data_IF_628030847594
#
_entry.id   IF_628030847594
#
_cell.length_a   1.000
_cell.length_b   1.000
_cell.length_c   1.000
_cell.angle_alpha   90.00
_cell.angle_beta   90.00
_cell.angle_gamma   90.00
#
_symmetry.space_group_name_H-M   'P 1'
#
loop_
_entity.id
_entity.type
_entity.pdbx_description
1 polymer ?
#
# COMPACT_ATOMS: atom_id res chain seq x y z
N UNK A 1 4.46 14.13 -8.55
CA UNK A 1 4.38 12.81 -8.06
C UNK A 1 3.39 12.29 -7.46
N UNK A 2 2.07 11.95 -8.58
CA UNK A 2 1.39 11.66 -7.59
C UNK A 2 1.17 10.23 -6.69
N UNK A 3 1.34 10.42 -5.70
CA UNK A 3 1.46 9.67 -4.04
C UNK A 3 2.34 8.30 -4.55
N UNK A 4 3.73 8.74 -4.17
CA UNK A 4 4.38 7.01 -3.83
C UNK A 4 4.19 6.21 -2.84
N UNK A 5 3.44 5.00 -3.35
CA UNK A 5 3.20 4.03 -2.72
C UNK A 5 4.03 2.95 -2.57
N UNK A 6 4.08 2.25 -1.63
CA UNK A 6 5.35 1.04 -1.61
C UNK A 6 4.52 0.01 -2.99
N UNK A 7 5.62 -0.45 -3.40
CA UNK A 7 5.27 -1.66 -4.53
C UNK A 7 5.31 -2.72 -3.90
N UNK A 8 4.55 -3.79 -4.24
CA UNK A 8 4.28 -5.03 -3.49
C UNK A 8 5.69 -5.88 -3.25
N UNK A 9 5.59 -6.35 -2.06
CA UNK A 9 6.77 -6.74 -0.98
C UNK A 9 7.36 -5.96 -0.43
N UNK A 10 7.43 -4.18 -0.21
CA UNK A 10 7.44 -3.34 0.60
C UNK A 10 5.84 -2.65 1.02
N UNK A 11 6.72 -2.18 2.94
CA UNK A 11 5.47 -1.43 3.21
C UNK A 11 6.51 0.01 3.61
N UNK A 12 5.54 0.99 3.44
CA UNK A 12 5.62 2.77 3.60
C UNK A 12 5.69 2.96 5.34
N UNK A 13 6.75 2.96 5.92
CA UNK A 13 6.51 3.28 7.20
C UNK A 13 6.92 4.94 7.10
N UNK A 14 6.65 5.68 7.72
CA UNK A 14 6.56 7.25 7.79
C UNK A 14 7.76 7.59 9.04
N UNK A 15 8.42 8.77 8.66
CA UNK A 15 9.19 9.16 9.59
C UNK A 15 8.22 9.96 10.67
N UNK A 16 8.86 10.23 12.07
CA UNK A 16 8.28 10.62 13.28
C UNK A 16 7.08 12.16 13.23
N UNK A 17 7.70 12.84 11.63
CA UNK A 17 6.81 13.73 11.87
C UNK A 17 5.99 13.56 10.81
N UNK A 18 5.82 13.04 10.55
CA UNK A 18 4.91 12.17 9.07
C UNK A 18 4.81 12.92 7.79
N UNK A 19 5.98 13.86 7.99
CA UNK A 19 6.08 14.73 6.15
C UNK A 19 7.04 13.64 4.89
N UNK A 20 7.49 12.58 5.35
CA UNK A 20 8.06 11.74 5.03
C UNK A 20 7.93 10.23 4.93
N UNK A 21 7.98 9.30 3.88
CA UNK A 21 8.75 7.97 4.40
C UNK A 21 9.50 7.10 3.76
N UNK A 22 9.56 6.08 4.18
CA UNK A 22 10.69 4.92 3.73
C UNK A 22 9.94 3.86 2.98
N UNK A 23 10.14 3.05 1.88
CA UNK A 23 9.70 2.12 1.89
C UNK A 23 10.60 0.87 2.15
N UNK A 24 10.41 0.07 3.01
CA UNK A 24 10.59 -1.02 3.87
C UNK A 24 10.36 -2.48 3.16
N UNK A 25 11.44 -3.76 3.18
CA UNK A 25 10.41 -4.65 3.04
C UNK A 25 9.88 -5.03 3.84
N UNK A 26 8.62 -5.63 3.48
CA UNK A 26 7.30 -6.11 3.92
C UNK A 26 7.54 -7.04 5.40
N UNK A 27 6.93 -6.91 6.68
CA UNK A 27 7.07 -7.89 7.50
C UNK A 27 8.28 -7.72 8.17
N UNK A 28 9.41 -6.61 8.32
CA UNK A 28 10.76 -6.61 9.06
C UNK A 28 10.28 -5.03 9.64
N UNK A 29 11.60 -4.70 10.22
CA UNK A 29 11.62 -4.00 11.15
C UNK A 29 10.84 -3.31 11.81
N UNK A 30 10.04 -2.11 11.51
CA UNK A 30 8.96 -1.65 12.45
C UNK A 30 7.90 -2.53 12.56
N UNK A 31 7.42 -3.12 11.06
CA UNK A 31 6.28 -3.93 11.00
C UNK A 31 6.66 -5.70 11.64
N UNK A 32 7.20 -5.85 11.86
CA UNK A 32 7.93 -6.81 12.72
C UNK A 32 7.96 -6.54 14.07
N UNK A 33 8.37 -5.93 14.76
CA UNK A 33 8.67 -5.41 15.66
C UNK A 33 7.31 -5.30 16.36
N UNK A 34 6.77 -6.51 17.78
CA UNK A 34 5.87 -6.79 18.20
C UNK A 34 4.57 -7.45 17.89
N UNK A 35 5.16 -7.76 16.24
CA UNK A 35 4.29 -8.95 15.48
C UNK A 35 4.22 -10.21 16.18
N UNK A 36 2.98 -10.97 16.38
CA UNK A 36 2.74 -12.04 16.62
C UNK A 36 3.13 -12.75 15.65
N UNK A 37 4.45 -13.88 15.89
CA UNK A 37 4.96 -15.16 14.53
C UNK A 37 3.66 -15.75 13.87
N UNK A 38 4.24 -15.33 12.53
CA UNK A 38 3.48 -16.03 11.48
C UNK A 38 2.55 -15.03 11.29
N UNK A 39 2.13 -13.76 12.30
CA UNK A 39 1.18 -12.65 11.66
C UNK A 39 1.45 -12.00 10.78
N UNK A 40 2.29 -11.55 9.97
CA UNK A 40 2.28 -11.01 8.87
C UNK A 40 1.30 -11.44 7.81
N UNK A 41 -0.03 -11.21 7.66
CA UNK A 41 -1.15 -11.68 7.21
C UNK A 41 -2.02 -10.54 6.60
N UNK A 42 -1.62 -9.00 7.17
CA UNK A 42 -3.04 -8.68 6.40
C UNK A 42 -2.55 -7.88 5.44
N UNK A 43 -3.32 -7.91 4.22
CA UNK A 43 -3.03 -6.98 2.86
C UNK A 43 -3.32 -5.75 2.88
N UNK A 44 -2.68 -4.89 2.81
CA UNK A 44 -3.17 -3.58 2.82
C UNK A 44 -2.98 -2.89 1.35
N UNK A 45 -3.00 -2.21 0.23
CA UNK A 45 -3.00 -1.65 -0.53
C UNK A 45 -1.76 -2.30 -1.49
N UNK A 46 -1.95 -3.68 -1.46
CA UNK A 46 -0.66 -4.48 -1.83
C UNK A 46 0.34 -4.83 -1.47
N UNK A 47 0.83 -4.17 0.11
CA UNK A 47 1.63 -4.70 0.89
C UNK A 47 1.13 -5.65 1.95
N UNK A 48 1.94 -6.36 2.72
CA UNK A 48 2.12 -6.79 3.91
C UNK A 48 1.98 -6.23 5.14
N UNK A 49 1.06 -6.54 6.34
CA UNK A 49 1.74 -5.38 7.26
C UNK A 49 1.01 -7.04 8.14
N UNK A 50 1.20 -6.70 9.92
CA UNK A 50 0.64 -7.22 11.24
C UNK A 50 -0.91 -7.09 11.52
N UNK A 51 -1.41 -8.57 11.37
CA UNK A 51 -2.72 -8.48 11.64
C UNK A 51 -3.04 -9.05 13.15
N UNK A 52 -2.01 -9.54 13.54
CA UNK A 52 -1.86 -9.18 15.21
C UNK A 52 -0.97 -8.90 15.88
N UNK A 53 -0.92 -8.35 16.92
CA UNK A 53 0.44 -8.27 17.82
C UNK A 53 0.35 -8.41 18.73
N UNK A 54 1.87 -8.84 19.83
CA UNK A 54 1.91 -9.44 20.57
C UNK A 54 1.03 -8.70 21.98
N UNK A 55 0.76 -9.25 23.18
CA UNK A 55 -0.06 -8.72 24.03
C UNK A 55 0.30 -7.61 24.78
N UNK A 56 -0.13 -6.89 25.01
CA UNK A 56 -0.26 -5.03 25.17
C UNK A 56 0.09 -4.14 24.06
N UNK A 57 -0.06 -4.96 23.14
CA UNK A 57 0.27 -4.17 21.24
C UNK A 57 -1.29 -4.34 20.69
N UNK A 58 -1.32 -3.46 19.86
CA UNK A 58 -2.43 -3.67 18.81
C UNK A 58 -2.31 -3.12 17.40
N UNK A 59 -2.25 -3.14 16.13
CA UNK A 59 -2.16 -2.91 15.01
C UNK A 59 -2.74 -1.61 14.54
N UNK A 60 -1.83 -0.66 14.60
CA UNK A 60 -2.37 0.83 13.59
C UNK A 60 -1.41 1.14 12.46
N UNK A 61 -1.73 1.33 11.26
CA UNK A 61 -1.15 1.45 10.18
C UNK A 61 -0.56 0.27 9.61
N UNK A 62 -0.40 -0.99 10.45
CA UNK A 62 0.31 -1.87 10.34
C UNK A 62 1.24 -1.89 11.51
N UNK A 63 1.58 -1.07 11.87
CA UNK A 63 2.72 -1.31 13.22
C UNK A 63 2.22 -1.69 14.30
N UNK A 64 2.61 -2.55 15.14
CA UNK A 64 1.92 -2.62 16.44
C UNK A 64 2.42 -1.63 18.15
N UNK A 65 1.61 -0.96 18.00
CA UNK A 65 1.47 0.44 19.09
C UNK A 65 0.95 -0.26 20.75
N UNK A 66 1.79 0.50 21.41
CA UNK A 66 1.49 -0.09 22.95
C UNK A 66 -0.40 0.30 22.78
N UNK A 67 -1.14 -0.26 23.76
CA UNK A 67 -2.32 -0.71 23.68
C UNK A 67 -2.69 -0.39 25.25
N UNK A 68 -1.70 0.50 26.06
CA UNK A 68 -2.06 0.10 27.57
C UNK A 68 -2.79 1.59 28.32
N UNK A 69 -3.68 1.23 29.12
CA UNK A 69 -4.63 2.34 30.03
C UNK A 69 -4.21 3.79 29.47
N UNK A 70 -2.55 3.81 29.66
CA UNK A 70 -2.08 5.28 29.85
C UNK A 70 -2.19 5.98 28.70
N UNK A 71 -1.96 5.43 27.56
CA UNK A 71 -1.52 5.74 26.11
C UNK A 71 -2.54 4.84 25.08
N UNK A 72 -3.71 5.29 25.41
CA UNK A 72 -4.66 4.35 24.23
C UNK A 72 -3.72 4.80 22.80
N UNK A 73 -4.11 4.08 21.83
CA UNK A 73 -3.41 4.24 20.73
C UNK A 73 -4.39 4.96 20.15
N UNK A 74 -4.27 6.01 19.10
CA UNK A 74 -5.04 7.01 17.83
C UNK A 74 -5.88 5.75 16.99
N UNK A 75 -7.51 6.11 16.97
CA UNK A 75 -7.81 5.71 15.81
C UNK A 75 -8.21 4.14 16.54
N UNK A 76 -8.05 3.37 17.22
CA UNK A 76 -8.28 2.13 17.74
C UNK A 76 -8.88 1.83 18.96
N UNK A 77 -9.89 0.90 19.46
CA UNK A 77 -10.18 0.58 20.92
C UNK A 77 -9.79 -1.06 21.07
N UNK A 78 -8.86 -1.11 21.94
CA UNK A 78 -7.87 -2.32 21.44
C UNK A 78 -8.76 -3.44 22.68
N UNK A 79 -8.37 -4.52 21.59
CA UNK A 79 -8.21 -5.98 22.01
C UNK A 79 -7.26 -6.51 22.39
N UNK A 80 -7.44 -8.25 22.25
CA UNK A 80 -5.99 -8.88 22.49
C UNK A 80 -5.40 -9.64 21.24
N UNK A 81 -4.16 -8.30 21.30
CA UNK A 81 -3.10 -8.23 20.07
C UNK A 81 -4.00 -7.77 18.76
N UNK A 82 -5.55 -6.67 18.70
CA UNK A 82 -6.10 -6.59 17.46
C UNK A 82 -6.86 -5.48 17.96
N UNK A 83 -7.43 -4.60 17.24
CA UNK A 83 -8.35 -3.77 17.34
C UNK A 83 -9.82 -4.52 17.23
N UNK A 84 -10.81 -3.63 18.11
CA UNK A 84 -12.21 -4.51 18.14
C UNK A 84 -13.17 -3.39 17.53
N UNK A 85 -12.04 -2.52 17.57
CA UNK A 85 -13.41 -1.17 16.52
C UNK A 85 -11.72 -0.48 16.43
N UNK A 86 -12.45 0.63 14.88
CA UNK A 86 -11.80 2.17 14.56
C UNK A 86 -12.56 3.17 15.23
N UNK A 87 -11.74 4.04 15.46
CA UNK A 87 -12.44 5.69 15.59
C UNK A 87 -11.40 6.77 14.94
N UNK A 88 -12.75 7.74 14.27
CA UNK A 88 -12.05 9.32 13.64
C UNK A 88 -12.09 8.63 12.56
N UNK A 89 -11.06 8.66 11.93
CA UNK A 89 -10.70 8.83 10.19
C UNK A 89 -10.00 7.23 9.88
N UNK A 90 -10.31 6.30 10.79
CA UNK A 90 -9.74 4.60 10.49
C UNK A 90 -10.84 3.57 10.59
N UNK A 91 -10.46 3.10 9.28
CA UNK A 91 -11.10 1.65 9.16
C UNK A 91 -10.77 0.10 9.82
N UNK A 92 -11.56 -0.66 9.99
CA UNK A 92 -11.04 -1.63 10.45
C UNK A 92 -10.70 -3.04 9.28
N UNK A 93 -9.50 -3.36 9.14
CA UNK A 93 -8.89 -4.36 8.21
C UNK A 93 -8.12 -5.11 8.98
N UNK A 94 -8.67 -6.95 8.76
CA UNK A 94 -7.80 -7.91 9.17
C UNK A 94 -6.98 -7.74 10.89
N UNK A 95 -7.91 -7.11 11.64
CA UNK A 95 -7.46 -7.07 13.25
C UNK A 95 -6.83 -5.50 13.38
N UNK A 96 -6.54 -5.00 11.99
CA UNK A 96 -5.74 -3.52 12.34
C UNK A 96 -6.52 -2.35 12.23
N UNK A 97 -6.28 -0.85 12.62
CA UNK A 97 -6.86 0.11 12.34
C UNK A 97 -5.97 0.84 11.35
N UNK A 98 -6.78 1.40 10.08
CA UNK A 98 -5.87 1.73 8.68
C UNK A 98 -6.21 3.56 8.26
N UNK A 99 -5.44 4.58 8.63
CA UNK A 99 -6.03 5.89 8.32
C UNK A 99 -6.61 5.90 6.65
N UNK A 100 -7.45 6.52 6.95
CA UNK A 100 -8.73 6.39 5.34
C UNK A 100 -7.63 7.76 4.73
N UNK A 101 -6.84 8.75 4.97
CA UNK A 101 -6.70 9.57 4.01
C UNK A 101 -4.95 9.67 4.29
N UNK A 102 -3.94 8.35 4.61
CA UNK A 102 -2.79 8.27 4.51
C UNK A 102 -2.77 6.87 4.51
N UNK A 103 -2.03 6.76 3.55
CA UNK A 103 -1.52 5.45 3.84
C UNK A 103 -0.20 4.81 4.55
N UNK A 104 -1.14 3.47 5.02
CA UNK A 104 -1.26 2.25 3.72
C UNK A 104 -3.12 2.75 3.47
N UNK A 105 -3.42 2.80 4.39
CA UNK A 105 -4.91 2.51 4.89
C UNK A 105 -5.59 3.44 3.86
N UNK A 106 -5.58 4.69 2.75
CA UNK A 106 -6.34 5.49 2.17
C UNK A 106 -6.03 4.25 0.37
N UNK A 107 -5.43 3.50 0.81
CA UNK A 107 -5.23 2.63 -0.47
C UNK A 107 -6.12 1.37 -0.48
N UNK A 108 -6.60 1.33 0.25
CA UNK A 108 -8.53 0.66 0.61
C UNK A 108 -9.55 1.05 0.70
N UNK A 109 -9.36 2.10 2.16
CA UNK A 109 -10.52 2.87 1.85
C UNK A 109 -10.27 4.14 2.38
N UNK A 110 -10.99 5.05 1.59
CA UNK A 110 -11.01 6.66 1.36
C UNK A 110 -12.34 7.30 2.24
N UNK A 111 -12.60 6.88 3.00
CA UNK A 111 -13.91 7.26 3.84
C UNK A 111 -14.74 6.04 4.47
N UNK A 112 -14.82 6.22 6.21
CA UNK A 112 -15.33 5.93 6.68
C UNK A 112 -16.95 6.43 7.20
N UNK A 113 -18.28 5.88 7.56
CA UNK A 113 -19.25 6.14 7.77
C UNK A 113 -19.45 6.49 9.40
N UNK A 114 -19.64 7.52 9.83
CA UNK A 114 -19.93 8.28 11.07
C UNK A 114 -20.40 6.83 12.02
N UNK A 115 -19.54 6.60 13.28
CA UNK A 115 -20.11 5.50 14.14
C UNK A 115 -20.52 4.14 13.78
N UNK A 116 -19.62 4.32 12.93
CA UNK A 116 -19.31 2.57 12.15
C UNK A 116 -18.51 1.49 12.75
N UNK A 117 -18.04 1.73 14.11
CA UNK A 117 -16.64 1.04 14.36
C UNK A 117 -15.57 1.23 13.32
N UNK A 118 -15.13 1.60 12.73
CA UNK A 118 -14.02 2.44 11.49
C UNK A 118 -14.42 1.17 10.22
N UNK A 119 -16.02 0.76 10.05
CA UNK A 119 -16.33 -0.35 8.91
C UNK A 119 -16.34 0.97 7.28
N UNK A 120 -15.59 0.78 6.83
CA UNK A 120 -15.52 1.38 4.87
C UNK A 120 -16.32 1.55 4.54
N UNK A 121 -16.74 2.72 4.32
CA UNK A 121 -17.91 3.37 3.15
C UNK A 121 -17.68 3.72 2.05
N UNK A 122 -16.00 3.83 2.00
CA UNK A 122 -15.86 4.59 0.33
C UNK A 122 -14.55 3.91 -0.05
N UNK A 123 -14.69 2.70 -0.76
CA UNK A 123 -13.32 1.85 -1.07
C UNK A 123 -12.30 2.53 -1.95
N UNK A 124 -11.59 2.53 -1.77
CA UNK A 124 -10.14 3.24 -3.08
C UNK A 124 -9.99 2.76 -4.21
N UNK A 125 -10.46 1.39 -4.68
CA UNK A 125 -10.72 0.56 -5.97
C UNK A 125 -11.96 0.98 -6.65
N UNK A 126 -12.97 1.62 -5.78
CA UNK A 126 -13.96 1.88 -6.65
C UNK A 126 -15.46 1.25 -6.56
N UNK A 127 -15.42 0.08 -6.26
CA UNK A 127 -16.03 -1.20 -5.79
C UNK A 127 -16.94 -0.62 -4.49
N UNK A 128 -18.40 -1.09 -4.73
CA UNK A 128 -19.19 -0.91 -3.20
C UNK A 128 -18.41 -1.98 -1.98
N UNK A 129 -18.00 -1.47 -1.16
CA UNK A 129 -17.81 -2.09 0.63
C UNK A 129 -19.41 -2.88 0.87
N UNK A 130 -19.00 -3.80 1.28
CA UNK A 130 -19.91 -5.05 1.80
C UNK A 130 -20.81 -4.32 2.90
N UNK A 131 -22.08 -4.68 3.70
CA UNK A 131 -22.46 -4.85 4.81
C UNK A 131 -21.81 -4.99 5.66
N UNK A 132 -20.61 -5.44 5.93
CA UNK A 132 -19.68 -5.17 7.11
C UNK A 132 -18.83 -4.23 7.06
N UNK A 133 -18.81 -3.79 5.97
CA UNK A 133 -17.88 -2.09 5.88
C UNK A 133 -16.40 -2.67 5.03
N UNK A 134 -16.60 -3.71 4.32
CA UNK A 134 -14.59 -4.15 3.98
C UNK A 134 -15.23 -4.29 2.34
N UNK A 135 -14.25 -3.82 1.80
CA UNK A 135 -13.96 -3.27 0.47
C UNK A 135 -13.32 -4.86 -0.33
N UNK A 136 -14.04 -5.20 -1.45
CA UNK A 136 -13.89 -6.31 -2.40
C UNK A 136 -12.57 -5.98 -3.04
N UNK A 137 -11.49 -6.96 -2.75
CA UNK A 137 -10.31 -7.02 -3.40
C UNK A 137 -10.34 -7.19 -5.12
N UNK A 138 -9.73 -6.52 -5.86
CA UNK A 138 -9.30 -6.79 -7.04
C UNK A 138 -8.06 -8.03 -7.29
N UNK A 139 -7.77 -8.18 -8.44
CA UNK A 139 -7.03 -9.23 -9.04
C UNK A 139 -5.67 -8.77 -8.74
N UNK A 140 -4.52 -9.59 -8.15
CA UNK A 140 -3.39 -9.41 -7.99
C UNK A 140 -2.88 -8.56 -9.08
N UNK A 141 -1.98 -7.60 -8.00
CA UNK A 141 -1.17 -6.93 -8.83
C UNK A 141 -2.44 -5.57 -9.34
N UNK A 142 -3.36 -5.67 -9.24
CA UNK A 142 -5.25 -4.44 -9.77
C UNK A 142 -5.40 -3.78 -8.24
N UNK A 143 -4.91 -2.38 -8.65
CA UNK A 143 -5.43 -1.21 -7.78
C UNK A 143 -7.13 -1.29 -8.12
N UNK A 144 -7.60 -1.07 -9.01
CA UNK A 144 -8.90 -0.61 -9.61
C UNK A 144 -9.22 -1.68 -10.44
N UNK A 145 -10.72 -2.32 -10.41
CA UNK A 145 -10.68 -3.39 -11.64
C UNK A 145 -12.60 -2.89 -11.85
N UNK A 146 -13.19 -3.46 -12.54
CA UNK A 146 -14.33 -2.92 -13.09
C UNK A 146 -15.82 -3.19 -11.95
N UNK A 147 -16.37 -2.18 -11.85
CA UNK A 147 -18.01 -1.87 -10.72
C UNK A 147 -18.53 -3.23 -10.83
N UNK A 148 -18.92 -3.85 -12.35
CA UNK A 148 -19.59 -4.63 -12.42
C UNK A 148 -19.86 -5.88 -13.38
N UNK A 149 -20.15 -6.75 -12.33
CA UNK A 149 -20.09 -8.47 -13.01
C UNK A 149 -18.95 -8.87 -13.32
N UNK A 150 -17.46 -8.47 -13.40
CA UNK A 150 -16.46 -9.23 -13.88
C UNK A 150 -15.19 -8.02 -13.16
N UNK A 151 -14.61 -8.53 -11.84
CA UNK A 151 -13.79 -8.06 -11.02
C UNK A 151 -12.46 -8.64 -11.54
N UNK A 152 -12.33 -9.13 -12.38
CA UNK A 152 -11.39 -9.83 -13.45
C UNK A 152 -10.43 -9.24 -14.24
N UNK A 153 -11.08 -7.91 -14.33
CA UNK A 153 -10.90 -6.77 -15.74
C UNK A 153 -9.71 -5.36 -14.60
N UNK A 154 -8.87 -5.50 -14.64
CA UNK A 154 -8.31 -4.62 -14.37
C UNK A 154 -8.05 -3.01 -15.35
N UNK A 155 -8.26 -1.83 -14.70
CA UNK A 155 -8.10 -0.76 -15.26
C UNK A 155 -7.03 0.25 -14.73
N UNK A 156 -6.41 -0.21 -13.08
CA UNK A 156 -5.19 0.44 -13.28
C UNK A 156 -4.25 -0.83 -11.97
N UNK A 157 -3.16 -0.57 -12.44
CA UNK A 157 -2.13 -1.75 -12.02
C UNK A 157 -1.21 -0.93 -10.58
N UNK A 158 -0.88 -1.89 -9.61
CA UNK A 158 -0.34 -1.61 -8.67
C UNK A 158 1.23 -0.98 -8.81
N UNK A 159 2.12 -0.03 -8.21
CA UNK A 159 3.36 0.50 -8.40
C UNK A 159 3.73 -1.47 -8.63
N UNK A 160 5.01 -0.87 -9.89
CA UNK A 160 5.83 -2.54 -10.00
C UNK A 160 4.83 -3.51 -10.74
N UNK A 161 3.59 -2.71 -11.81
CA UNK A 161 3.19 -3.61 -12.72
C UNK A 161 2.47 -2.58 -13.58
N UNK A 162 2.46 -2.91 -14.50
CA UNK A 162 2.04 -2.14 -16.17
C UNK A 162 0.90 -3.03 -16.68
N UNK A 163 -0.04 -2.33 -17.17
CA UNK A 163 -1.15 -2.44 -17.45
C UNK A 163 -1.42 -3.29 -18.82
N UNK A 164 -1.93 -4.12 -19.40
CA UNK A 164 -1.77 -5.31 -20.74
C UNK A 164 -2.82 -6.00 -20.96
N UNK A 165 -3.91 -5.69 -21.72
CA UNK A 165 -4.90 -6.50 -21.93
C UNK A 165 -6.17 -6.74 -20.59
N UNK A 166 -6.48 -5.57 -20.08
CA UNK A 166 -6.54 -5.68 -18.63
C UNK A 166 -6.28 -6.03 -17.63
N UNK A 167 -5.47 -6.83 -17.81
CA UNK A 167 -4.25 -7.78 -17.20
C UNK A 167 -3.26 -6.79 -15.91
N UNK A 168 -2.43 -6.89 -14.81
CA UNK A 168 -1.69 -6.17 -14.56
C UNK A 168 -0.59 -7.42 -14.47
N UNK A 169 1.07 -7.39 -15.30
CA UNK A 169 2.07 -7.39 -15.40
C UNK A 169 3.12 -6.77 -14.70
N UNK A 170 3.88 -7.79 -14.37
CA UNK A 170 5.12 -7.35 -13.39
C UNK A 170 6.03 -6.50 -14.03
N UNK A 171 6.41 -5.21 -13.83
CA UNK A 171 7.40 -5.12 -15.03
C UNK A 171 8.25 -5.43 -15.46
N UNK A 172 9.11 -6.04 -14.94
CA UNK A 172 10.30 -7.38 -15.07
C UNK A 172 9.77 -8.53 -16.23
N UNK A 173 8.36 -8.48 -16.56
CA UNK A 173 8.05 -10.01 -17.12
C UNK A 173 7.53 -9.71 -18.31
N UNK A 174 7.55 -10.27 -19.54
CA UNK A 174 7.07 -9.99 -21.08
C UNK A 174 5.71 -9.93 -20.97
N UNK A 175 4.99 -9.67 -21.62
CA UNK A 175 3.70 -10.14 -22.25
C UNK A 175 2.78 -9.87 -23.47
N UNK A 176 2.71 -10.39 -24.60
CA UNK A 176 2.75 -10.29 -25.79
C UNK A 176 3.60 -9.76 -26.59
N UNK A 177 3.50 -8.59 -27.06
CA UNK A 177 4.22 -7.54 -27.65
C UNK A 177 4.83 -6.41 -26.61
N UNK A 178 4.83 -6.82 -25.20
CA UNK A 178 5.39 -5.69 -24.54
C UNK A 178 6.73 -6.71 -23.74
N UNK A 179 7.84 -5.92 -23.60
CA UNK A 179 8.77 -6.32 -23.01
C UNK A 179 9.26 -5.77 -21.68
N UNK A 180 8.62 -6.38 -20.82
CA UNK A 180 10.02 -6.22 -19.05
C UNK A 180 10.86 -5.83 -19.31
N UNK A 181 11.29 -5.22 -18.17
CA UNK A 181 12.98 -4.70 -18.01
C UNK A 181 12.59 -5.78 -16.80
N UNK A 182 14.29 -6.88 -16.54
CA UNK A 182 14.45 -7.46 -15.84
C UNK A 182 15.27 -6.59 -14.84
N UNK A 183 14.60 -6.73 -13.22
CA UNK A 183 14.84 -6.11 -12.04
C UNK A 183 14.11 -4.55 -11.71
N UNK A 184 13.17 -4.32 -13.04
CA UNK A 184 12.27 -2.88 -13.03
C UNK A 184 11.41 -3.54 -11.78
N UNK A 185 11.33 -2.02 -10.97
CA UNK A 185 11.01 -2.56 -9.80
C UNK A 185 9.20 -0.77 -9.86
N UNK A 186 9.05 -0.30 -10.91
CA UNK A 186 8.02 0.42 -10.94
C UNK A 186 8.83 1.06 -13.20
N UNK A 187 7.52 0.70 -13.26
CA UNK A 187 7.56 1.42 -14.92
C UNK A 187 6.05 1.84 -15.62
N UNK A 188 6.20 2.07 -16.32
CA UNK A 188 4.81 2.60 -17.37
C UNK A 188 4.80 1.43 -18.36
N UNK A 189 3.73 1.27 -19.43
CA UNK A 189 3.47 0.63 -20.18
C UNK A 189 4.35 0.89 -21.66
N UNK A 190 4.80 0.78 -22.94
CA UNK A 190 4.98 1.61 -24.48
C UNK A 190 4.00 2.06 -24.99
N UNK A 191 4.32 3.37 -25.13
CA UNK A 191 3.09 4.19 -26.06
C UNK A 191 2.51 3.55 -27.10
N UNK A 192 3.41 2.75 -27.86
CA UNK A 192 3.60 1.73 -29.09
C UNK A 192 3.61 0.45 -29.24
N UNK A 193 2.94 0.02 -29.81
CA UNK A 193 3.28 -1.98 -29.53
C UNK A 193 3.54 -2.63 -30.89
N UNK A 194 4.87 -3.34 -31.11
CA UNK A 194 5.45 -3.70 -30.19
C UNK A 194 6.47 -2.47 -29.56
N UNK A 195 6.71 -3.12 -27.92
CA UNK A 195 7.40 -2.10 -27.02
C UNK A 195 8.15 -2.41 -25.96
N UNK A 196 9.04 -1.69 -25.16
CA UNK A 196 9.42 -2.47 -24.00
C UNK A 196 9.21 -0.87 -23.05
N UNK A 197 8.92 -1.77 -21.69
CA UNK A 197 7.66 -0.72 -20.90
C UNK A 197 9.62 0.09 -20.13
N UNK A 198 8.83 1.34 -19.73
CA UNK A 198 10.00 2.60 -19.84
C UNK A 198 10.33 2.20 -18.39
N UNK A 199 11.01 1.92 -17.35
CA UNK A 199 11.92 1.63 -15.82
C UNK A 199 12.10 2.87 -15.67
N UNK A 200 11.40 3.28 -14.30
CA UNK A 200 11.47 4.23 -13.65
C UNK A 200 12.57 3.86 -12.13
N UNK A 201 12.42 2.73 -11.79
CA UNK A 201 12.81 2.65 -10.60
C UNK A 201 14.02 1.21 -10.98
N UNK A 202 15.14 0.92 -10.70
CA UNK A 202 15.17 -0.34 -10.68
C UNK A 202 15.87 -1.03 -9.36
N UNK A 203 16.17 -2.62 -8.59
CA UNK A 203 16.67 -2.87 -7.95
C UNK A 203 18.32 -2.83 -8.28
N UNK A 204 18.23 -1.74 -6.66
CA UNK A 204 20.20 -2.25 -6.41
C UNK A 204 20.60 -3.54 -7.12
N UNK A 205 21.68 -3.94 -7.99
CA UNK A 205 22.39 -5.15 -8.44
C UNK A 205 21.65 -5.48 -10.19
N UNK A 206 21.10 -4.48 -10.58
CA UNK A 206 20.50 -4.93 -12.15
C UNK A 206 21.68 -4.62 -13.16
N UNK A 207 22.58 -5.28 -13.53
CA UNK A 207 23.60 -5.19 -14.05
C UNK A 207 23.57 -4.63 -15.76
N UNK A 208 21.87 -4.73 -16.05
CA UNK A 208 21.34 -4.10 -17.65
C UNK A 208 21.12 -2.94 -17.73
N UNK A 209 22.07 -1.97 -17.78
CA UNK A 209 22.14 -0.97 -18.55
C UNK A 209 21.17 -0.29 -19.78
N UNK A 210 20.34 -0.89 -19.76
CA UNK A 210 19.45 -0.48 -21.36
C UNK A 210 18.61 0.59 -20.83
N UNK A 211 19.03 1.90 -21.35
CA UNK A 211 18.42 3.23 -21.81
C UNK A 211 17.73 3.76 -20.44
N UNK A 212 18.88 4.77 -19.51
CA UNK A 212 18.57 5.68 -18.61
C UNK A 212 18.20 6.73 -19.48
N UNK A 213 17.11 7.49 -20.05
CA UNK A 213 17.39 8.78 -20.31
C UNK A 213 18.00 9.70 -19.41
N UNK A 214 19.50 10.58 -19.46
CA UNK A 214 20.07 10.79 -18.72
C UNK A 214 19.28 11.73 -17.97
N UNK A 215 19.85 11.63 -16.66
CA UNK A 215 19.57 11.98 -15.23
C UNK A 215 19.93 11.27 -13.92
N UNK A 216 20.22 10.20 -13.41
CA UNK A 216 20.52 9.80 -12.34
C UNK A 216 22.14 9.52 -11.61
N UNK A 217 22.19 10.79 -10.80
CA UNK A 217 23.50 10.53 -9.96
C UNK A 217 23.86 8.98 -9.44
N UNK A 218 24.36 8.47 -9.80
CA UNK A 218 24.67 6.93 -8.70
C UNK A 218 25.36 7.35 -7.46
N UNK A 219 24.00 7.32 -6.44
CA UNK A 219 24.36 7.13 -4.94
C UNK A 219 23.10 6.35 -4.75
N UNK A 220 23.28 5.89 -3.36
CA UNK A 220 22.60 4.81 -2.47
C UNK A 220 21.19 5.73 -2.24
N UNK A 221 19.93 5.03 -3.23
CA UNK A 221 19.03 5.02 -3.22
C UNK A 221 18.33 4.83 -2.02
N UNK A 222 18.42 5.74 -0.78
CA UNK A 222 17.49 5.44 0.53
C UNK A 222 16.32 6.50 -0.12
N UNK A 223 15.34 5.78 -0.74
CA UNK A 223 14.25 6.64 -2.01
C UNK A 223 13.83 7.05 0.09
N UNK A 224 13.94 8.28 0.37
CA UNK A 224 13.27 9.22 1.20
C UNK A 224 11.73 10.11 -0.16
N UNK A 225 11.19 9.17 0.13
CA UNK A 225 10.24 10.09 -0.57
C UNK A 225 9.17 10.78 0.27
N UNK A 226 9.76 12.44 -0.18
CA UNK A 226 8.74 13.28 0.22
C UNK A 226 7.16 13.06 -0.29
N UNK A 227 6.35 12.67 0.83
CA UNK A 227 4.70 12.84 0.67
C UNK A 227 4.20 14.68 1.30
N UNK A 228 4.48 15.17 0.35
CA UNK A 228 3.55 16.39 0.53
C UNK A 228 2.60 16.25 0.95
N UNK A 229 1.93 16.50 2.44
CA UNK A 229 0.72 16.23 3.10
C UNK A 229 0.06 17.98 2.72
N UNK A 230 -0.61 17.77 2.06
CA UNK A 230 -1.41 19.55 2.15
C UNK A 230 -1.51 19.96 3.42
N UNK A 231 -0.85 21.36 3.29
CA UNK A 231 -0.82 21.99 4.59
C UNK A 231 -2.12 22.37 4.77
N UNK A 232 -2.80 21.92 5.82
CA UNK A 232 -4.00 22.93 6.34
C UNK A 232 -4.09 24.16 6.72
N UNK A 233 -4.07 25.43 6.13
CA UNK A 233 -4.00 27.10 6.73
C UNK A 233 -5.10 26.26 7.73
N UNK A 234 -4.74 26.83 8.76
CA UNK A 234 -6.05 27.05 10.13
C UNK A 234 -5.99 28.67 9.46
N UNK A 235 -7.38 29.21 9.31
CA UNK A 235 -7.80 30.25 9.24
C UNK A 235 -9.42 29.85 9.28
#
# INVERSE_FOLDING_TARGET
LPFARAVPGYSLLYSPDGLAGTCIPECTGAFAANCETGQCTAVVGGSKYCSKCNKGYVPVDGVCVSATKRAQPTGCTPGDGVCTACTGDYFLLSGGCYNTKTLPGKAVCTGVAASSNGKCDTCANGLKADSSGVCPSCPEGCEKCATSGNTQTCSACLPGYYLSNNNCVKCDVNDGQITGISGCVSCAPPSNSPGTVTCYLAKSGSTNKSSLSGGAIAGIVIAVIVVVGGLRRKG
#
